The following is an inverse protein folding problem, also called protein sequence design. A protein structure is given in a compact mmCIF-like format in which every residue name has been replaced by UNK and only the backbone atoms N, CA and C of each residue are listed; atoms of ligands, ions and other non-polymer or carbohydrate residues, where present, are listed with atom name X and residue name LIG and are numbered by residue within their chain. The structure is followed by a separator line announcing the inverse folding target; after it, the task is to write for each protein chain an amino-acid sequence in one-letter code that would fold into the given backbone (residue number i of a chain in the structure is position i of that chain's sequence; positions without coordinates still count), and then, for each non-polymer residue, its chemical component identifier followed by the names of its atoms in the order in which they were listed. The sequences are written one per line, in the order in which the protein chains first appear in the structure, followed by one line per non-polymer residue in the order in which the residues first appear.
data_IF_506261133718
#
_entry.id   IF_506261133718
#
_cell.length_a   1.000
_cell.length_b   1.000
_cell.length_c   1.000
_cell.angle_alpha   90.00
_cell.angle_beta   90.00
_cell.angle_gamma   90.00
#
_symmetry.space_group_name_H-M   'P 1'
#
loop_
_entity.id
_entity.type
_entity.pdbx_description
1 polymer ?
#
# COMPACT_ATOMS: atom_id res chain seq x y z
N UNK A 1 -4.95 21.74 50.71
CA UNK A 1 -5.50 21.06 51.72
C UNK A 1 -5.38 19.83 52.01
N UNK A 2 -5.36 19.05 53.36
CA UNK A 2 -4.77 18.14 53.67
C UNK A 2 -6.03 16.68 53.27
N UNK A 3 -6.08 15.88 52.71
CA UNK A 3 -7.25 14.79 52.75
C UNK A 3 -7.14 13.61 53.83
N UNK A 4 -7.92 14.21 54.36
CA UNK A 4 -7.74 13.37 55.84
C UNK A 4 -8.72 12.57 55.44
N UNK A 5 -7.75 11.19 55.11
CA UNK A 5 -8.71 9.45 54.14
C UNK A 5 -9.59 9.04 55.40
N UNK A 6 -9.31 9.22 56.78
CA UNK A 6 -9.73 8.84 58.11
C UNK A 6 -11.55 8.70 58.04
N UNK A 7 -11.77 10.11 57.26
CA UNK A 7 -13.05 10.72 57.45
C UNK A 7 -13.97 10.08 55.98
N UNK A 8 -13.35 8.61 55.15
CA UNK A 8 -14.23 8.06 54.47
C UNK A 8 -14.48 7.16 54.71
N UNK A 9 -14.43 6.74 55.96
CA UNK A 9 -14.80 5.38 56.84
C UNK A 9 -16.39 5.40 57.08
N UNK A 10 -16.71 5.08 56.62
CA UNK A 10 -19.01 5.17 56.04
C UNK A 10 -19.25 3.78 57.56
N UNK A 11 -18.57 3.29 57.46
CA UNK A 11 -19.04 1.81 58.35
C UNK A 11 -18.64 1.50 59.69
N UNK A 12 -19.78 0.94 60.61
CA UNK A 12 -19.22 1.13 61.57
C UNK A 12 -18.57 -0.13 61.89
N UNK A 13 -17.01 -0.01 62.69
CA UNK A 13 -16.43 -0.68 62.87
C UNK A 13 -16.20 -1.77 63.66
N UNK A 14 -16.75 -2.86 63.17
CA UNK A 14 -16.35 -4.11 63.90
C UNK A 14 -16.11 -4.33 65.26
N UNK A 15 -15.84 -4.69 66.02
CA UNK A 15 -14.99 -4.96 67.58
C UNK A 15 -13.88 -6.20 67.13
N UNK A 16 -12.80 -6.04 67.49
CA UNK A 16 -11.40 -6.90 67.37
C UNK A 16 -11.63 -8.58 68.03
N UNK A 17 -12.39 -8.55 68.69
CA UNK A 17 -12.99 -9.87 69.20
C UNK A 17 -13.42 -10.42 68.58
N UNK A 18 -14.30 -10.27 67.19
CA UNK A 18 -15.33 -10.75 66.67
C UNK A 18 -14.47 -11.26 65.35
N UNK A 19 -13.44 -10.57 64.78
CA UNK A 19 -12.88 -10.71 63.68
C UNK A 19 -11.33 -11.08 64.22
N UNK A 20 -11.19 -12.54 63.72
CA UNK A 20 -9.38 -12.92 63.77
C UNK A 20 -8.81 -12.57 62.20
N UNK A 21 -8.04 -11.58 62.27
CA UNK A 21 -7.63 -11.36 60.85
C UNK A 21 -6.05 -12.81 60.81
N UNK A 22 -6.41 -13.63 59.50
CA UNK A 22 -5.92 -14.94 59.18
C UNK A 22 -5.03 -14.39 58.66
N UNK A 23 -3.33 -14.54 58.52
CA UNK A 23 -2.38 -14.32 57.67
C UNK A 23 -1.91 -15.28 56.50
N UNK A 24 -3.04 -16.28 56.30
CA UNK A 24 -3.46 -17.00 54.84
C UNK A 24 -4.48 -16.13 54.15
N UNK A 25 -5.37 -15.62 54.54
CA UNK A 25 -6.44 -14.60 53.96
C UNK A 25 -5.97 -13.37 53.37
N UNK A 26 -4.92 -12.69 54.08
CA UNK A 26 -4.25 -11.82 53.56
C UNK A 26 -3.20 -12.29 52.15
N UNK A 27 -3.16 -13.37 52.09
CA UNK A 27 -1.82 -13.39 51.07
C UNK A 27 -2.67 -14.16 50.16
N UNK A 28 -3.69 -14.57 50.18
CA UNK A 28 -5.00 -14.95 49.59
C UNK A 28 -5.17 -13.40 48.19
N UNK A 29 -5.37 -12.25 49.36
CA UNK A 29 -6.24 -11.49 48.73
C UNK A 29 -5.04 -10.71 47.77
N UNK A 30 -3.86 -10.81 48.35
CA UNK A 30 -2.72 -10.31 47.99
C UNK A 30 -2.89 -10.90 46.24
N UNK A 31 -2.48 -12.20 46.14
CA UNK A 31 -2.48 -12.83 44.91
C UNK A 31 -3.49 -12.62 44.59
N UNK A 32 -4.84 -12.73 44.87
CA UNK A 32 -6.05 -12.01 43.50
C UNK A 32 -6.17 -10.53 43.18
N UNK A 33 -5.63 -9.84 44.31
CA UNK A 33 -5.05 -8.21 43.38
C UNK A 33 -4.23 -8.22 42.85
N UNK A 34 -3.11 -8.89 42.70
CA UNK A 34 -1.99 -8.84 41.75
C UNK A 34 -3.01 -9.84 40.38
N UNK A 35 -3.52 -10.55 40.24
CA UNK A 35 -4.13 -11.52 39.04
C UNK A 35 -4.68 -10.67 38.56
N UNK A 36 -5.99 -9.89 39.26
CA UNK A 36 -6.46 -8.87 38.75
C UNK A 36 -6.59 -7.24 38.38
N UNK A 37 -5.09 -6.95 38.69
CA UNK A 37 -4.66 -6.21 38.00
C UNK A 37 -3.91 -6.55 36.41
N UNK A 38 -2.83 -7.67 36.59
CA UNK A 38 -2.12 -8.13 35.59
C UNK A 38 -3.45 -8.74 34.56
N UNK A 39 -4.45 -9.28 34.72
CA UNK A 39 -5.60 -9.22 33.67
C UNK A 39 -5.75 -7.71 33.34
N UNK A 40 -6.25 -7.28 33.75
CA UNK A 40 -6.69 -5.31 33.50
C UNK A 40 -5.82 -4.81 32.57
N UNK A 41 -4.35 -4.49 33.39
CA UNK A 41 -3.08 -4.65 31.85
C UNK A 41 -2.78 -4.83 30.76
N UNK A 42 -3.43 -6.21 30.95
CA UNK A 42 -3.57 -7.56 29.54
C UNK A 42 -4.56 -6.57 28.65
N UNK A 43 -5.22 -6.47 29.53
CA UNK A 43 -7.07 -6.49 28.44
C UNK A 43 -6.51 -5.07 27.99
N UNK A 44 -6.35 -4.32 28.92
CA UNK A 44 -5.50 -2.71 28.35
C UNK A 44 -4.89 -2.43 27.52
N UNK A 45 -4.18 -2.91 27.55
CA UNK A 45 -3.02 -3.13 26.02
C UNK A 45 -3.65 -3.77 25.08
N UNK A 46 -4.29 -4.41 25.00
CA UNK A 46 -4.73 -4.91 23.55
C UNK A 46 -5.86 -4.34 23.31
N UNK A 47 -6.58 -3.45 24.25
CA UNK A 47 -7.89 -2.53 23.54
C UNK A 47 -7.01 -1.51 23.21
N UNK A 48 -5.88 -0.93 23.90
CA UNK A 48 -5.20 0.07 22.91
C UNK A 48 -4.46 -0.04 21.73
N UNK A 49 -4.56 -1.31 21.39
CA UNK A 49 -3.65 -1.84 20.17
C UNK A 49 -4.69 -1.80 19.35
N UNK A 50 -4.02 -1.08 18.14
CA UNK A 50 -4.73 -0.81 16.61
C UNK A 50 -4.59 -2.06 15.91
N UNK A 51 -5.88 -2.89 15.53
CA UNK A 51 -6.40 -3.67 15.01
C UNK A 51 -6.35 -3.49 13.90
N UNK A 52 -6.19 -3.72 12.48
CA UNK A 52 -6.04 -3.36 10.95
C UNK A 52 -6.98 -4.44 10.65
N UNK A 53 -8.54 -3.77 10.13
CA UNK A 53 -9.10 -4.24 9.47
C UNK A 53 -9.62 -3.87 8.07
N UNK A 54 -9.68 -5.03 6.76
CA UNK A 54 -9.80 -4.38 5.65
C UNK A 54 -11.45 -4.69 5.16
N UNK A 55 -12.04 -3.48 5.44
CA UNK A 55 -13.89 -3.57 5.08
C UNK A 55 -14.18 -3.18 3.73
N UNK A 56 -14.40 -3.81 2.89
CA UNK A 56 -14.86 -3.52 1.61
C UNK A 56 -16.24 -2.52 1.83
N UNK A 57 -16.43 -1.60 0.69
CA UNK A 57 -17.09 -0.54 1.26
C UNK A 57 -17.74 -0.51 -0.47
N UNK A 58 -18.57 0.11 -1.14
CA UNK A 58 -19.36 0.26 -1.81
C UNK A 58 -18.63 1.48 -2.45
N UNK A 59 -18.01 2.50 -3.61
CA UNK A 59 -17.31 3.09 -4.06
C UNK A 59 -18.66 4.04 -4.43
N UNK A 60 -19.00 5.54 -4.29
CA UNK A 60 -20.25 5.82 -4.62
C UNK A 60 -19.51 6.81 -5.45
N UNK A 61 -19.74 6.84 -6.93
CA UNK A 61 -19.62 7.62 -7.79
C UNK A 61 -18.75 9.28 -7.69
N UNK A 62 -17.62 9.53 -7.16
CA UNK A 62 -18.00 10.89 -6.64
C UNK A 62 -16.76 11.65 -6.82
N UNK A 63 -16.66 12.72 -7.51
CA UNK A 63 -15.08 13.74 -7.95
C UNK A 63 -14.39 12.87 -8.90
N UNK A 64 -13.86 12.19 -8.70
CA UNK A 64 -12.55 11.22 -9.47
C UNK A 64 -12.62 10.29 -10.19
N UNK A 65 -13.44 10.64 -11.41
CA UNK A 65 -13.62 8.97 -12.39
C UNK A 65 -12.16 8.94 -12.73
N UNK A 66 -11.47 9.61 -13.01
CA UNK A 66 -9.80 9.18 -13.21
C UNK A 66 -9.03 8.61 -11.98
N UNK A 67 -8.12 7.68 -12.58
CA UNK A 67 -7.07 7.15 -11.28
C UNK A 67 -5.84 7.53 -12.16
N UNK A 68 -4.97 7.93 -11.28
CA UNK A 68 -3.40 7.59 -11.62
C UNK A 68 -2.59 6.68 -11.52
N UNK A 69 -1.64 7.09 -12.60
CA UNK A 69 -1.16 5.37 -13.09
C UNK A 69 0.22 6.10 -12.95
N UNK A 70 1.66 5.41 -12.27
CA UNK A 70 2.92 5.13 -12.33
C UNK A 70 3.11 3.75 -13.25
N UNK A 71 4.06 4.66 -13.96
CA UNK A 71 4.40 3.18 -15.11
C UNK A 71 6.21 3.80 -14.96
N UNK A 72 6.82 2.31 -14.74
CA UNK A 72 8.37 2.75 -14.39
C UNK A 72 9.16 1.37 -15.33
N UNK A 73 9.75 1.59 -16.31
CA UNK A 73 9.89 0.61 -17.38
C UNK A 73 11.53 0.75 -18.11
N UNK A 74 12.04 -0.63 -18.13
CA UNK A 74 13.24 -0.20 -18.32
C UNK A 74 13.16 -1.11 -20.20
N UNK A 75 13.90 -0.56 -21.27
CA UNK A 75 13.75 -1.53 -22.59
C UNK A 75 15.11 -1.43 -23.13
N UNK A 76 16.06 -2.41 -22.65
CA UNK A 76 17.37 -1.86 -23.43
C UNK A 76 18.15 -2.51 -24.26
N UNK A 77 16.98 -2.73 -25.08
CA UNK A 77 17.35 -2.72 -26.60
C UNK A 77 16.35 -2.30 -27.71
N UNK A 78 15.70 -1.07 -26.95
CA UNK A 78 14.66 -0.04 -27.56
C UNK A 78 15.45 1.51 -27.25
N UNK A 79 15.22 1.84 -28.88
CA UNK A 79 16.05 4.10 -28.25
C UNK A 79 14.53 4.50 -27.89
N UNK A 80 15.01 5.22 -27.06
CA UNK A 80 13.95 6.23 -26.11
C UNK A 80 13.33 7.20 -27.07
N UNK A 81 13.64 7.50 -28.17
CA UNK A 81 13.14 8.06 -29.87
C UNK A 81 11.98 7.78 -30.07
N UNK A 82 11.79 6.53 -30.24
CA UNK A 82 10.72 5.54 -30.93
C UNK A 82 9.78 4.89 -29.81
N UNK A 83 9.97 4.89 -28.36
CA UNK A 83 9.45 4.34 -27.51
C UNK A 83 8.16 5.42 -27.07
N UNK A 84 6.91 5.04 -27.28
CA UNK A 84 5.42 5.94 -26.67
C UNK A 84 4.53 4.82 -25.76
N UNK A 85 3.47 5.70 -25.31
CA UNK A 85 2.58 5.01 -24.74
C UNK A 85 1.34 5.36 -25.29
N UNK A 86 0.68 4.54 -25.22
CA UNK A 86 -0.82 4.84 -26.14
C UNK A 86 -2.04 4.03 -24.85
N UNK A 87 -2.86 4.88 -24.85
CA UNK A 87 -3.78 4.20 -23.87
C UNK A 87 -5.03 4.20 -24.61
N UNK A 88 -6.10 3.77 -24.44
CA UNK A 88 -7.01 2.95 -25.14
C UNK A 88 -8.21 2.50 -23.85
N UNK A 89 -9.17 3.36 -23.94
CA UNK A 89 -10.37 3.05 -22.93
C UNK A 89 -11.52 3.12 -23.68
N UNK A 90 -12.80 2.14 -23.13
CA UNK A 90 -14.40 1.73 -23.81
C UNK A 90 -14.65 3.23 -23.78
N UNK A 91 -14.87 4.10 -22.73
CA UNK A 91 -15.16 5.59 -23.00
C UNK A 91 -14.71 6.10 -24.38
N UNK A 92 -14.38 5.39 -25.18
CA UNK A 92 -13.59 6.11 -26.72
C UNK A 92 -12.76 7.24 -26.06
N UNK A 93 -11.99 7.51 -25.31
CA UNK A 93 -10.27 8.03 -25.27
C UNK A 93 -9.39 7.19 -25.86
N UNK A 94 -8.72 7.18 -26.66
CA UNK A 94 -7.08 7.02 -27.76
C UNK A 94 -6.66 8.12 -27.60
N UNK A 95 -5.70 7.67 -26.95
CA UNK A 95 -4.46 8.85 -27.36
C UNK A 95 -3.19 8.29 -27.11
N UNK A 96 -2.64 8.50 -29.08
CA UNK A 96 -0.98 7.81 -29.08
C UNK A 96 -0.20 8.66 -29.21
N UNK A 97 0.78 8.23 -28.29
CA UNK A 97 1.98 8.96 -27.87
C UNK A 97 2.03 9.70 -27.09
N UNK A 98 1.32 9.38 -26.08
CA UNK A 98 0.86 10.28 -24.90
C UNK A 98 2.47 10.96 -23.91
N UNK A 99 2.71 12.28 -24.05
CA UNK A 99 3.91 12.61 -23.74
C UNK A 99 4.01 13.83 -22.32
N UNK A 100 2.57 13.63 -21.75
CA UNK A 100 2.77 14.84 -20.49
C UNK A 100 3.06 13.98 -19.05
N UNK A 101 3.69 14.51 -18.37
CA UNK A 101 4.83 13.70 -17.51
C UNK A 101 5.38 12.13 -18.04
N UNK A 102 5.83 12.24 -18.74
CA UNK A 102 6.61 11.10 -19.29
C UNK A 102 8.21 11.83 -19.34
N UNK A 103 9.28 10.86 -18.84
CA UNK A 103 10.41 10.90 -18.47
C UNK A 103 10.98 9.83 -19.59
N UNK A 104 11.88 9.99 -20.13
CA UNK A 104 13.17 9.42 -21.02
C UNK A 104 14.18 9.11 -20.89
N UNK A 105 14.89 8.16 -19.73
CA UNK A 105 16.31 8.17 -19.68
C UNK A 105 16.87 7.55 -20.44
N UNK A 106 17.70 7.54 -21.15
CA UNK A 106 18.78 6.83 -22.20
C UNK A 106 19.36 5.70 -21.05
N UNK A 107 19.54 4.38 -21.68
CA UNK A 107 20.60 3.39 -21.17
C UNK A 107 21.03 2.59 -22.12
N UNK A 108 22.09 1.78 -21.41
CA UNK A 108 22.86 1.24 -22.05
C UNK A 108 23.49 1.57 -23.80
N UNK A 109 24.36 3.12 -23.06
CA UNK A 109 24.97 3.96 -24.16
C UNK A 109 24.18 4.55 -25.19
N UNK A 110 22.69 4.45 -25.12
CA UNK A 110 22.54 5.25 -26.16
C UNK A 110 21.50 3.88 -26.80
N UNK A 111 21.45 2.84 -26.47
CA UNK A 111 20.45 1.77 -27.63
C UNK A 111 19.63 1.46 -26.20
N UNK A 112 19.74 1.10 -25.28
CA UNK A 112 17.74 1.54 -24.42
C UNK A 112 17.56 2.77 -23.69
N UNK A 113 16.58 2.54 -23.41
CA UNK A 113 15.66 3.57 -22.36
C UNK A 113 15.00 3.11 -21.34
N UNK A 114 14.91 3.97 -20.36
CA UNK A 114 14.16 3.51 -19.29
C UNK A 114 12.64 4.69 -19.31
N UNK A 115 11.77 4.43 -19.48
CA UNK A 115 10.68 5.08 -19.69
C UNK A 115 10.14 5.32 -18.47
N UNK A 116 9.50 6.13 -18.08
CA UNK A 116 8.99 6.39 -16.38
C UNK A 116 7.77 7.58 -17.30
N UNK A 117 6.42 7.65 -16.70
CA UNK A 117 5.49 7.95 -16.87
C UNK A 117 4.17 8.33 -16.20
N UNK A 118 4.01 9.26 -15.79
CA UNK A 118 2.42 9.44 -14.52
C UNK A 118 1.48 9.69 -15.22
N UNK A 119 0.21 9.19 -15.19
CA UNK A 119 -0.80 9.34 -16.06
C UNK A 119 -2.18 9.30 -15.36
N UNK A 120 -3.13 9.49 -16.15
CA UNK A 120 -4.84 9.76 -15.28
C UNK A 120 -5.65 8.96 -16.37
N UNK A 121 -5.67 7.94 -16.45
CA UNK A 121 -6.70 6.88 -17.10
C UNK A 121 -7.85 7.22 -16.61
N UNK A 122 -9.10 6.45 -17.19
CA UNK A 122 -10.48 6.91 -16.67
C UNK A 122 -10.65 5.29 -15.82
N UNK A 123 -11.90 5.64 -15.20
CA UNK A 123 -12.40 4.35 -14.27
C UNK A 123 -12.97 3.48 -15.01
N UNK A 124 -12.32 2.76 -15.94
CA UNK A 124 -13.28 1.59 -16.78
C UNK A 124 -12.21 1.00 -17.48
N UNK A 125 -13.16 -0.60 -18.30
CA UNK A 125 -12.29 -0.72 -18.73
C UNK A 125 -11.60 -0.51 -19.76
N UNK A 126 -10.41 -0.54 -20.14
CA UNK A 126 -9.36 0.00 -20.87
C UNK A 126 -7.62 -0.79 -20.65
N UNK A 127 -6.58 -0.72 -21.59
CA UNK A 127 -5.49 -0.48 -21.80
C UNK A 127 -4.69 0.32 -22.20
N UNK A 128 -3.55 0.36 -21.58
CA UNK A 128 -2.25 0.88 -22.12
C UNK A 128 -1.02 0.21 -22.55
N UNK A 129 -0.57 0.74 -23.40
CA UNK A 129 0.57 -0.17 -24.35
C UNK A 129 1.55 0.93 -24.48
N UNK A 130 3.13 0.00 -24.29
CA UNK A 130 4.20 0.58 -24.18
C UNK A 130 4.39 0.36 -25.74
N UNK A 131 4.69 1.36 -27.30
CA UNK A 131 4.61 1.22 -28.47
C UNK A 131 6.08 1.92 -29.10
N UNK A 132 5.88 1.38 -30.61
CA UNK A 132 6.61 2.35 -31.34
C UNK A 132 6.10 3.26 -32.23
N UNK A 133 4.90 2.87 -31.83
CA UNK A 133 3.78 3.34 -32.72
C UNK A 133 3.42 4.88 -32.83
N UNK A 134 3.99 5.59 -32.14
CA UNK A 134 3.66 7.31 -31.94
C UNK A 134 5.56 7.63 -32.43
N UNK A 135 6.62 6.88 -33.02
CA UNK A 135 7.54 7.07 -33.55
C UNK A 135 7.43 7.68 -35.00
N UNK A 136 8.45 8.83 -35.15
CA UNK A 136 7.82 9.52 -36.60
C UNK A 136 8.73 8.61 -37.65
N UNK A 137 9.72 7.70 -37.14
CA UNK A 137 10.37 6.63 -38.10
C UNK A 137 10.08 5.26 -37.46
N UNK A 138 9.55 4.21 -37.77
CA UNK A 138 9.63 3.34 -37.09
C UNK A 138 10.90 2.00 -37.86
N UNK A 139 11.62 1.36 -36.46
CA UNK A 139 12.31 0.99 -36.72
C UNK A 139 12.29 -0.86 -37.35
N UNK A 140 13.36 -1.07 -37.94
CA UNK A 140 12.86 -2.29 -38.69
C UNK A 140 12.87 -3.60 -38.20
N UNK A 141 13.52 -4.11 -36.92
CA UNK A 141 13.55 -4.56 -36.21
C UNK A 141 13.25 -3.96 -34.46
N UNK A 142 12.33 -4.39 -33.79
CA UNK A 142 12.02 -4.16 -32.67
C UNK A 142 11.75 -5.23 -31.51
N UNK A 143 12.75 -4.98 -30.81
CA UNK A 143 12.74 -6.03 -29.29
C UNK A 143 12.43 -5.04 -27.86
N UNK A 144 10.91 -5.79 -27.84
CA UNK A 144 10.49 -5.21 -26.40
C UNK A 144 10.91 -5.97 -25.24
N UNK A 145 12.24 -6.93 -25.28
CA UNK A 145 12.54 -7.31 -23.91
C UNK A 145 12.88 -6.27 -22.87
N UNK A 146 11.91 -6.57 -21.85
CA UNK A 146 11.79 -4.94 -20.90
C UNK A 146 11.95 -5.98 -19.11
N UNK A 147 12.91 -4.70 -18.71
CA UNK A 147 12.31 -4.96 -16.92
C UNK A 147 11.22 -4.02 -16.39
N UNK A 148 9.95 -4.33 -15.70
CA UNK A 148 9.32 -3.72 -15.06
C UNK A 148 9.87 -3.34 -13.53
N UNK A 149 10.02 -1.93 -13.63
CA UNK A 149 10.47 -1.68 -12.25
C UNK A 149 9.56 -1.44 -11.57
N UNK A 150 7.96 -0.78 -11.64
CA UNK A 150 6.93 -0.92 -11.30
C UNK A 150 5.89 -0.43 -12.28
N UNK A 151 4.38 -1.12 -11.49
CA UNK A 151 3.07 -0.25 -12.10
C UNK A 151 2.25 -0.40 -11.17
N UNK A 152 1.94 1.47 -10.83
CA UNK A 152 1.08 1.54 -9.84
C UNK A 152 -0.61 2.31 -9.96
N UNK A 153 -1.17 1.61 -9.45
CA UNK A 153 -2.65 2.74 -9.64
C UNK A 153 -2.68 3.46 -8.74
N UNK A 154 -3.35 4.46 -8.42
CA UNK A 154 -3.58 5.32 -7.20
C UNK A 154 -2.64 5.98 -6.36
N UNK A 155 -3.00 7.03 -5.33
CA UNK A 155 -2.09 7.63 -4.44
C UNK A 155 -1.13 6.50 -4.30
N UNK A 156 0.91 7.16 -3.89
CA UNK A 156 1.14 6.50 -3.38
C UNK A 156 1.21 5.98 -1.60
N UNK A 157 0.65 4.69 -1.30
CA UNK A 157 0.14 4.77 0.14
C UNK A 157 1.91 5.07 0.72
N UNK A 158 2.18 5.65 0.80
CA UNK A 158 4.31 6.04 1.88
C UNK A 158 3.34 6.28 3.32
N UNK A 159 2.25 6.80 3.85
CA UNK A 159 1.87 7.34 5.03
C UNK A 159 2.20 6.45 5.60
N UNK A 160 1.77 4.93 5.85
CA UNK A 160 1.72 3.96 6.91
C UNK A 160 2.62 2.89 6.42
N UNK A 161 3.93 2.26 6.71
CA UNK A 161 4.30 1.04 6.73
C UNK A 161 3.25 -0.02 6.68
N UNK A 162 2.53 -0.20 6.01
CA UNK A 162 1.36 -1.21 6.01
C UNK A 162 1.90 -1.96 4.94
N UNK A 163 2.38 -3.78 5.12
CA UNK A 163 2.84 -4.06 3.80
C UNK A 163 1.34 -5.21 2.86
N UNK A 164 0.63 -3.79 2.80
CA UNK A 164 -0.44 -4.54 2.24
C UNK A 164 -0.32 -4.05 1.04
N UNK A 165 0.04 -3.17 0.31
CA UNK A 165 0.92 -3.09 -0.83
C UNK A 165 1.54 -3.84 -1.90
N UNK A 166 1.10 -5.37 -2.19
CA UNK A 166 1.36 -6.52 -3.43
C UNK A 166 1.62 -5.84 -4.22
N UNK A 167 2.16 -5.21 -4.78
CA UNK A 167 2.52 -5.23 -6.46
C UNK A 167 3.33 -6.28 -7.47
N UNK A 168 2.41 -7.08 -8.13
CA UNK A 168 2.98 -8.26 -8.81
C UNK A 168 3.83 -8.01 -9.85
N UNK A 169 3.58 -6.96 -10.46
CA UNK A 169 4.54 -6.39 -11.57
C UNK A 169 5.91 -5.26 -11.26
N UNK A 170 5.83 -5.64 -9.63
CA UNK A 170 7.05 -4.70 -9.15
C UNK A 170 8.61 -5.43 -9.43
N UNK A 171 9.41 -5.14 -10.22
CA UNK A 171 11.19 -5.89 -10.57
C UNK A 171 10.57 -7.15 -11.78
N UNK A 172 9.59 -7.13 -11.72
CA UNK A 172 9.74 -8.31 -12.64
C UNK A 172 10.31 -8.21 -14.40
N UNK A 173 11.34 -9.08 -14.78
CA UNK A 173 12.40 -9.02 -15.83
C UNK A 173 11.80 -9.65 -16.55
N UNK A 174 11.77 -9.50 -17.77
CA UNK A 174 11.24 -10.45 -19.15
C UNK A 174 12.25 -10.30 -20.17
N UNK A 175 13.69 -9.86 -20.30
CA UNK A 175 14.98 -10.09 -21.25
C UNK A 175 15.08 -11.46 -21.52
N UNK A 176 15.23 -12.35 -21.20
CA UNK A 176 14.85 -13.71 -21.27
C UNK A 176 13.61 -14.69 -22.07
N UNK A 177 12.68 -13.46 -21.86
CA UNK A 177 11.25 -14.06 -22.65
C UNK A 177 11.44 -13.85 -24.03
N UNK A 178 11.24 -15.25 -24.86
CA UNK A 178 10.96 -15.39 -26.52
C UNK A 178 9.89 -14.98 -27.06
N UNK A 179 10.05 -13.57 -27.61
CA UNK A 179 8.45 -12.95 -28.08
C UNK A 179 8.74 -13.80 -29.21
N UNK A 180 7.30 -14.28 -29.20
CA UNK A 180 7.12 -15.38 -30.34
C UNK A 180 6.52 -14.13 -30.86
N UNK A 181 6.98 -13.13 -32.18
CA UNK A 181 5.88 -12.72 -32.95
C UNK A 181 5.08 -13.06 -33.75
N UNK A 182 4.15 -13.47 -32.99
CA UNK A 182 2.38 -14.01 -33.77
C UNK A 182 2.52 -12.65 -34.68
N UNK A 183 2.89 -13.21 -36.04
CA UNK A 183 2.04 -12.87 -37.45
C UNK A 183 0.74 -13.00 -37.29
N UNK A 184 0.08 -12.34 -37.16
CA UNK A 184 -1.71 -12.26 -37.33
C UNK A 184 -1.67 -12.70 -39.12
#
# INVERSE_FOLDING_TARGET
MSFDVRRFDVYRKVPKDLTQATVTGAVISICCLLLIAFLFISELFDFISTQITSELFVDNVGESDKIAVRLNISLPKLSCVVVGLDIQDENGRHEVGFVDNTDKIVINSGIGCRFEGSFKINRVAGNFHVSTHSAKQQPDHIDMTHVIHEVSFGDPMDAFDINANFNPLKQVDKTGAQCKCHVL
#
